data_IF_612770014348
#
_entry.id   IF_612770014348
#
_cell.length_a   1.000
_cell.length_b   1.000
_cell.length_c   1.000
_cell.angle_alpha   90.00
_cell.angle_beta   90.00
_cell.angle_gamma   90.00
#
_symmetry.space_group_name_H-M   'P 1'
#
loop_
_entity.id
_entity.type
_entity.pdbx_description
1 polymer ?
#
# COMPACT_ATOMS: atom_id res chain seq x y z
N UNK A 1 -18.48 -1.33 13.60
CA UNK A 1 -17.18 -1.52 13.04
C UNK A 1 -17.04 -3.11 12.82
N UNK A 2 -16.52 -3.81 12.15
CA UNK A 2 -16.54 -5.58 12.71
C UNK A 2 -15.33 -5.71 11.73
N UNK A 3 -13.91 -6.05 12.84
CA UNK A 3 -12.53 -6.54 12.85
C UNK A 3 -12.19 -8.11 12.70
N UNK A 4 -11.56 -8.22 11.75
CA UNK A 4 -11.26 -9.89 11.61
C UNK A 4 -9.51 -10.04 11.76
N UNK A 5 -8.85 -10.77 11.99
CA UNK A 5 -7.64 -10.71 12.49
C UNK A 5 -8.04 -11.83 11.22
N UNK A 6 -6.85 -11.81 10.67
CA UNK A 6 -5.71 -12.85 9.55
C UNK A 6 -4.31 -13.42 10.17
N UNK A 7 -4.43 -14.40 10.29
CA UNK A 7 -2.77 -14.91 11.12
C UNK A 7 -3.07 -16.13 10.68
N UNK A 8 -1.56 -16.95 10.66
CA UNK A 8 -1.17 -18.01 10.54
C UNK A 8 -1.51 -19.12 11.23
N UNK A 9 -1.84 -19.10 12.51
CA UNK A 9 -2.60 -20.09 12.91
C UNK A 9 -4.63 -20.67 12.92
N UNK A 10 -4.67 -19.63 11.55
CA UNK A 10 -5.70 -20.14 11.43
C UNK A 10 -5.73 -21.12 10.25
N UNK A 11 -7.06 -22.00 10.15
CA UNK A 11 -7.01 -23.16 9.01
C UNK A 11 -6.88 -22.16 7.17
N UNK A 12 -6.43 -22.85 6.68
CA UNK A 12 -6.79 -22.43 5.02
C UNK A 12 -8.30 -22.11 5.10
N UNK A 13 -9.41 -22.92 5.35
CA UNK A 13 -10.55 -22.63 4.86
C UNK A 13 -10.96 -21.45 5.64
N UNK A 14 -10.64 -21.04 6.86
CA UNK A 14 -11.12 -20.01 8.25
C UNK A 14 -10.53 -19.15 7.09
N UNK A 15 -9.12 -18.85 6.89
CA UNK A 15 -8.73 -17.62 6.66
C UNK A 15 -9.19 -17.34 4.66
N UNK A 16 -9.91 -17.92 3.85
CA UNK A 16 -10.35 -18.43 2.84
C UNK A 16 -12.40 -17.49 3.15
N UNK A 17 -12.56 -18.11 4.05
CA UNK A 17 -13.67 -17.21 4.30
C UNK A 17 -13.80 -15.84 4.29
N UNK A 18 -12.55 -15.81 5.75
CA UNK A 18 -12.28 -14.18 5.54
C UNK A 18 -12.17 -13.28 4.71
N UNK A 19 -11.44 -13.96 4.11
CA UNK A 19 -10.95 -12.91 2.87
C UNK A 19 -12.58 -13.20 1.73
N UNK A 20 -13.19 -13.55 1.65
CA UNK A 20 -14.57 -14.03 0.98
C UNK A 20 -15.38 -12.88 1.86
N UNK A 21 -15.37 -12.92 2.67
CA UNK A 21 -16.43 -11.82 3.58
C UNK A 21 -15.91 -10.65 3.54
N UNK A 22 -14.24 -10.10 3.30
CA UNK A 22 -13.87 -8.61 3.26
C UNK A 22 -13.91 -8.01 1.86
N UNK A 23 -13.90 -9.51 0.97
CA UNK A 23 -14.18 -8.46 -0.73
C UNK A 23 -15.55 -8.36 -0.82
N UNK A 24 -16.52 -9.01 0.20
CA UNK A 24 -18.17 -8.67 -0.37
C UNK A 24 -18.30 -7.19 0.96
N UNK A 25 -19.75 -6.61 0.13
CA UNK A 25 -20.31 -5.87 0.84
C UNK A 25 -20.31 -5.95 2.05
N UNK A 26 -20.53 -7.25 2.89
CA UNK A 26 -21.04 -7.68 4.00
C UNK A 26 -19.30 -7.73 5.08
N UNK A 27 -19.56 -8.02 6.25
CA UNK A 27 -18.52 -8.05 7.16
C UNK A 27 -17.21 -8.90 6.95
N UNK A 28 -16.68 -8.78 7.45
CA UNK A 28 -15.62 -7.99 8.00
C UNK A 28 -15.23 -6.60 7.25
N UNK A 29 -15.29 -5.03 8.00
CA UNK A 29 -14.82 -4.10 7.24
C UNK A 29 -13.47 -3.54 7.39
N UNK A 30 -12.89 -4.16 8.61
CA UNK A 30 -11.38 -4.53 8.69
C UNK A 30 -10.90 -5.51 8.55
N UNK A 31 -10.02 -5.64 8.10
CA UNK A 31 -9.10 -6.99 8.34
C UNK A 31 -7.46 -6.63 9.27
N UNK A 32 -7.31 -6.94 10.16
CA UNK A 32 -5.91 -7.13 10.27
C UNK A 32 -4.89 -8.01 10.01
N UNK A 33 -4.06 -7.85 10.13
CA UNK A 33 -2.81 -8.88 8.60
C UNK A 33 -1.37 -9.07 9.26
N UNK A 34 -1.12 -10.07 10.31
CA UNK A 34 0.45 -10.33 10.17
C UNK A 34 1.00 -10.68 9.35
N UNK A 35 2.44 -11.06 9.18
CA UNK A 35 3.68 -11.65 8.37
C UNK A 35 2.81 -12.44 7.54
N UNK A 36 1.71 -13.18 7.74
CA UNK A 36 1.00 -14.37 6.72
C UNK A 36 0.35 -13.66 5.40
N UNK A 37 0.67 -12.30 4.82
CA UNK A 37 0.06 -12.06 3.44
C UNK A 37 0.81 -12.41 2.32
N UNK A 38 2.09 -13.45 2.64
CA UNK A 38 3.04 -14.20 1.51
C UNK A 38 2.16 -14.66 0.51
N UNK A 39 1.09 -15.78 1.02
CA UNK A 39 0.39 -16.29 0.34
C UNK A 39 -0.89 -15.66 -0.53
N UNK A 40 -0.77 -14.76 -1.54
CA UNK A 40 -1.19 -14.88 -3.09
C UNK A 40 -2.41 -13.82 -2.56
N UNK A 41 -2.65 -13.33 -1.81
CA UNK A 41 -4.17 -12.61 -1.48
C UNK A 41 -4.54 -11.60 -2.05
N UNK A 42 -5.84 -12.07 -2.77
CA UNK A 42 -6.52 -10.30 -3.26
C UNK A 42 -7.08 -9.57 -2.06
N UNK A 43 -7.20 -8.08 -2.25
CA UNK A 43 -7.64 -7.38 -1.28
C UNK A 43 -8.60 -6.38 -1.65
N UNK A 44 -7.97 -6.00 -2.70
CA UNK A 44 -8.42 -4.81 -4.09
C UNK A 44 -9.94 -4.79 -4.25
N UNK A 45 -10.90 -5.96 -4.04
CA UNK A 45 -12.60 -5.16 -4.58
C UNK A 45 -12.76 -4.63 -3.24
N UNK A 46 -12.42 -4.28 -2.17
CA UNK A 46 -12.95 -3.20 -1.24
C UNK A 46 -12.44 -2.75 0.20
N UNK A 47 -11.28 -2.29 -0.66
CA UNK A 47 -10.33 -1.66 0.22
C UNK A 47 -9.80 -1.11 -0.77
N UNK A 48 -9.66 0.52 -0.04
CA UNK A 48 -9.06 1.40 -0.32
C UNK A 48 -8.46 2.50 0.57
N UNK A 49 -8.22 1.73 2.02
CA UNK A 49 -7.64 2.27 3.20
C UNK A 49 -6.43 1.51 3.53
N UNK A 50 -5.53 1.38 3.96
CA UNK A 50 -4.18 0.27 4.52
C UNK A 50 -3.33 1.17 5.42
N UNK A 51 -3.15 0.47 6.26
CA UNK A 51 -2.58 1.13 7.50
C UNK A 51 -1.32 0.07 8.21
N UNK A 52 0.00 0.85 7.36
CA UNK A 52 1.16 -0.41 8.00
C UNK A 52 1.57 -0.11 9.40
N UNK A 53 1.27 -0.39 10.51
CA UNK A 53 1.55 -1.14 11.97
C UNK A 53 3.11 -2.04 12.17
N UNK A 54 4.41 -0.97 12.02
CA UNK A 54 5.14 -1.68 11.67
C UNK A 54 5.79 -1.47 10.56
N UNK A 55 7.72 -1.23 10.43
CA UNK A 55 7.58 -1.09 9.30
C UNK A 55 8.11 -2.70 8.60
N UNK A 56 8.24 -2.51 7.25
CA UNK A 56 8.49 -3.58 6.80
C UNK A 56 9.93 -3.65 6.14
N UNK A 57 10.32 -5.15 6.33
CA UNK A 57 11.96 -5.56 6.08
C UNK A 57 13.04 -4.69 4.62
N UNK A 58 11.86 -4.24 4.11
CA UNK A 58 12.68 -3.98 2.59
C UNK A 58 10.87 -2.55 2.05
N UNK A 59 11.64 -1.44 1.34
CA UNK A 59 11.09 -1.22 0.62
C UNK A 59 9.97 -1.92 -0.48
N UNK A 60 10.46 -2.71 -1.22
CA UNK A 60 10.09 -3.83 -2.31
C UNK A 60 9.00 -4.83 -1.10
N UNK A 61 9.52 -5.18 0.38
CA UNK A 61 8.20 -6.17 1.01
C UNK A 61 7.12 -5.29 1.07
N UNK A 62 6.79 -3.67 1.31
CA UNK A 62 5.99 -3.00 1.84
C UNK A 62 5.44 -2.52 0.05
N UNK A 63 5.99 -2.56 -0.85
CA UNK A 63 5.30 -1.98 -2.28
C UNK A 63 4.57 -3.47 -2.40
N UNK A 64 5.23 -4.72 -2.47
CA UNK A 64 4.16 -6.12 -2.64
C UNK A 64 2.74 -6.38 -1.94
N UNK A 65 3.24 -5.14 -0.32
CA UNK A 65 1.83 -5.31 0.35
C UNK A 65 1.03 -4.70 0.01
N UNK A 66 1.54 -3.32 -0.36
CA UNK A 66 0.17 -2.43 -0.82
C UNK A 66 -0.54 -3.32 -2.26
N UNK A 67 0.35 -3.59 -3.23
CA UNK A 67 0.04 -4.32 -4.75
C UNK A 67 -0.90 -5.92 -4.27
N UNK A 68 -1.32 -5.73 -2.88
CA UNK A 68 -2.22 -6.76 -2.65
C UNK A 68 -3.52 -5.94 -2.66
N UNK A 69 -3.59 -4.62 -2.79
CA UNK A 69 -4.79 -3.75 -2.38
C UNK A 69 -4.47 -2.54 -3.67
N UNK A 70 -3.51 -2.51 -4.18
CA UNK A 70 -3.29 -1.62 -5.39
C UNK A 70 -3.29 -2.80 -6.48
N UNK A 71 -4.77 -2.89 -7.30
CA UNK A 71 -4.36 -3.35 -8.64
C UNK A 71 -5.90 -2.82 -9.77
N UNK A 72 -5.37 -2.83 -10.87
CA UNK A 72 -6.56 -2.82 -11.34
C UNK A 72 -7.86 -3.72 -11.58
N UNK A 73 -8.94 -3.04 -11.81
CA UNK A 73 -10.39 -3.35 -11.37
C UNK A 73 -10.34 -3.28 -10.24
N UNK A 74 -9.88 -2.89 -9.40
CA UNK A 74 -10.37 -2.60 -7.88
C UNK A 74 -10.95 -1.55 -7.66
N UNK A 75 -11.32 -1.62 -5.96
CA UNK A 75 -12.32 -0.32 -5.64
C UNK A 75 -11.47 1.14 -5.68
N UNK A 76 -10.21 1.10 -5.61
CA UNK A 76 -9.66 2.23 -6.05
C UNK A 76 -9.32 2.94 -7.26
N UNK A 77 -9.31 1.95 -8.53
CA UNK A 77 -9.47 1.96 -9.82
C UNK A 77 -11.42 2.80 -10.18
N UNK A 78 -12.17 1.79 -9.91
CA UNK A 78 -13.55 2.37 -9.97
C UNK A 78 -13.67 3.40 -9.03
N UNK A 79 -13.12 4.07 -8.02
CA UNK A 79 -13.48 5.15 -7.61
C UNK A 79 -12.53 6.34 -8.54
N UNK A 80 -11.51 6.14 -9.13
CA UNK A 80 -11.07 6.89 -9.98
C UNK A 80 -11.43 7.47 -10.93
N UNK A 81 -12.11 6.47 -11.60
CA UNK A 81 -13.37 6.17 -12.85
C UNK A 81 -14.23 7.05 -12.41
N UNK A 82 -14.88 7.27 -11.33
CA UNK A 82 -15.98 7.87 -10.50
C UNK A 82 -15.86 9.09 -10.52
N UNK A 83 -14.78 9.40 -9.64
CA UNK A 83 -14.84 10.98 -8.81
C UNK A 83 -13.50 11.52 -9.87
N UNK A 84 -12.78 10.84 -9.93
CA UNK A 84 -11.36 11.29 -10.45
C UNK A 84 -10.19 11.25 -9.62
N UNK A 85 -9.07 12.03 -9.90
CA UNK A 85 -7.95 12.20 -9.11
C UNK A 85 -8.49 12.74 -7.72
N UNK A 86 -7.41 12.37 -6.67
CA UNK A 86 -7.66 12.96 -5.71
C UNK A 86 -8.72 11.88 -4.61
N UNK A 87 -10.34 11.79 -4.78
CA UNK A 87 -11.46 11.48 -4.49
C UNK A 87 -10.79 9.97 -4.66
N UNK A 88 -10.90 9.29 -5.60
CA UNK A 88 -9.95 8.11 -5.58
C UNK A 88 -9.06 7.04 -5.19
N UNK A 89 -8.11 8.13 -4.37
CA UNK A 89 -6.70 7.13 -3.92
C UNK A 89 -6.69 6.55 -3.13
N UNK A 90 -5.78 5.89 -3.24
CA UNK A 90 -5.80 4.55 -1.99
C UNK A 90 -4.63 5.22 -1.00
N UNK A 91 -5.50 5.38 0.28
CA UNK A 91 -5.00 6.30 1.54
C UNK A 91 -3.92 4.83 1.74
N UNK A 92 -2.62 5.31 2.21
CA UNK A 92 -1.54 4.77 2.83
C UNK A 92 -1.05 5.54 4.10
N UNK A 93 -1.52 4.95 4.84
CA UNK A 93 -1.48 5.74 6.48
C UNK A 93 -0.10 4.77 7.42
N UNK A 94 0.98 6.01 7.55
CA UNK A 94 2.14 5.17 8.41
C UNK A 94 2.19 5.79 10.07
N UNK A 95 0.99 5.27 11.10
CA UNK A 95 1.30 5.72 12.69
C UNK A 95 1.99 5.42 13.01
N UNK A 96 3.01 6.37 14.05
CA UNK A 96 3.68 6.33 14.59
C UNK A 96 3.50 7.27 15.47
N UNK A 97 4.46 6.61 16.96
CA UNK A 97 4.52 7.67 18.44
C UNK A 97 5.22 8.78 18.22
N UNK A 98 5.04 9.75 17.78
CA UNK A 98 5.52 10.81 17.98
C UNK A 98 6.70 11.24 19.37
N UNK A 99 7.96 11.44 18.80
CA UNK A 99 9.40 11.94 20.02
C UNK A 99 10.01 10.22 20.48
N UNK A 100 9.95 9.29 19.69
CA UNK A 100 9.80 8.38 19.82
C UNK A 100 11.32 7.66 18.96
N UNK A 101 11.49 6.67 19.01
CA UNK A 101 12.57 5.76 18.04
C UNK A 101 11.83 5.33 16.93
N UNK A 102 10.38 5.00 17.40
CA UNK A 102 9.48 4.49 16.01
C UNK A 102 9.12 5.72 14.78
N UNK A 103 9.23 6.66 15.34
CA UNK A 103 9.31 7.85 14.61
C UNK A 103 10.95 8.08 13.25
N UNK A 104 11.89 7.92 14.21
CA UNK A 104 13.14 7.82 13.64
C UNK A 104 12.99 6.87 12.52
N UNK A 105 13.02 5.61 12.78
CA UNK A 105 12.44 4.72 11.93
C UNK A 105 11.62 4.60 10.63
N UNK A 106 10.30 5.32 11.12
CA UNK A 106 9.29 5.89 10.05
C UNK A 106 10.25 6.46 8.94
N UNK A 107 10.72 7.72 9.75
CA UNK A 107 11.23 8.60 8.91
C UNK A 107 12.37 7.74 8.00
N UNK A 108 13.59 7.54 8.13
CA UNK A 108 14.18 6.69 7.65
C UNK A 108 13.85 5.71 6.44
N UNK A 109 13.07 4.79 6.82
CA UNK A 109 12.17 4.10 6.26
C UNK A 109 11.49 4.87 4.32
N UNK A 110 10.51 5.91 4.76
CA UNK A 110 9.99 6.46 3.99
C UNK A 110 10.47 7.46 3.16
N UNK A 111 11.64 8.09 3.36
CA UNK A 111 13.12 8.65 2.43
C UNK A 111 13.29 7.67 1.58
N UNK A 112 14.10 6.46 2.38
CA UNK A 112 14.71 5.78 1.64
C UNK A 112 13.86 4.86 0.44
N UNK A 113 12.21 4.50 1.07
CA UNK A 113 11.39 3.61 0.09
C UNK A 113 11.52 5.06 -1.01
N UNK A 114 11.29 6.08 -1.12
CA UNK A 114 10.88 6.95 -2.07
C UNK A 114 12.15 6.58 -2.90
N UNK A 115 13.49 7.15 -2.65
CA UNK A 115 14.81 6.64 -3.55
C UNK A 115 14.82 5.97 -3.89
N UNK A 116 14.17 4.52 -3.03
CA UNK A 116 14.32 3.14 -4.01
C UNK A 116 13.41 3.16 -5.68
N UNK A 117 12.34 3.71 -4.93
CA UNK A 117 11.08 3.98 -6.24
C UNK A 117 11.11 4.81 -7.36
N UNK A 118 12.16 5.67 -6.76
CA UNK A 118 12.88 6.75 -8.02
C UNK A 118 14.05 6.30 -8.71
N UNK A 119 14.55 5.36 -8.64
CA UNK A 119 16.35 4.36 -9.27
C UNK A 119 15.36 3.12 -9.72
N UNK A 120 14.15 2.38 -9.19
CA UNK A 120 13.24 1.12 -10.06
C UNK A 120 12.56 1.55 -11.39
N UNK A 121 11.98 3.38 -10.97
CA UNK A 121 11.78 3.78 -12.05
C UNK A 121 12.52 3.70 -13.31
N UNK A 122 13.47 4.16 -13.42
CA UNK A 122 14.58 4.50 -14.16
C UNK A 122 15.49 3.37 -14.27
N UNK A 123 14.65 1.99 -13.94
CA UNK A 123 15.58 0.35 -14.06
C UNK A 123 17.19 0.79 -13.58
N UNK A 124 17.54 1.58 -12.59
CA UNK A 124 18.59 1.64 -11.63
C UNK A 124 18.78 0.80 -10.75
N UNK A 125 19.83 0.44 -10.86
CA UNK A 125 20.48 -0.40 -9.32
C UNK A 125 20.80 0.31 -8.25
N UNK A 126 20.56 0.28 -7.22
CA UNK A 126 21.43 0.94 -6.36
C UNK A 126 21.61 -0.29 -4.64
N UNK A 127 22.52 -0.16 -3.93
CA UNK A 127 23.61 -0.78 -3.18
C UNK A 127 22.16 -0.47 -1.62
N UNK A 128 21.70 -1.40 -0.95
CA UNK A 128 21.07 -1.58 0.04
C UNK A 128 21.71 -1.67 1.37
N UNK A 129 21.81 -0.52 1.69
CA UNK A 129 21.93 -0.13 3.37
C UNK A 129 21.26 -0.77 4.38
N UNK A 130 21.03 -0.53 5.42
CA UNK A 130 19.69 -0.86 6.88
C UNK A 130 19.86 -0.14 7.82
N UNK A 131 20.72 1.21 7.48
CA UNK A 131 20.85 2.00 8.70
C UNK A 131 19.79 3.18 9.04
N UNK A 132 19.33 2.99 10.35
CA UNK A 132 18.67 4.02 10.78
C UNK A 132 19.05 4.92 11.29
N UNK A 133 18.93 6.50 10.91
CA UNK A 133 19.55 7.31 11.56
C UNK A 133 18.36 8.12 12.25
N UNK A 134 19.40 8.27 13.27
CA UNK A 134 18.32 8.91 14.60
C UNK A 134 18.20 10.38 14.20
N UNK A 135 17.29 10.65 14.54
CA UNK A 135 16.64 12.50 14.94
C UNK A 135 16.48 13.43 13.84
N UNK A 136 15.82 12.88 13.02
CA UNK A 136 16.14 13.47 11.33
C UNK A 136 14.24 13.95 10.94
N UNK A 137 14.69 15.59 11.29
CA UNK A 137 13.56 16.22 10.98
C UNK A 137 12.81 16.00 9.31
N UNK A 138 11.69 16.44 9.04
CA UNK A 138 11.22 17.09 7.87
C UNK A 138 10.91 15.68 6.50
N UNK A 139 11.20 14.37 7.15
CA UNK A 139 10.80 12.74 6.37
C UNK A 139 9.39 13.01 5.89
N UNK A 140 8.42 13.53 6.20
CA UNK A 140 6.88 13.93 5.88
C UNK A 140 7.43 14.14 4.41
N UNK A 141 7.98 15.42 4.43
CA UNK A 141 8.26 16.13 2.81
C UNK A 141 8.22 14.95 1.50
N UNK A 142 8.49 13.52 2.16
CA UNK A 142 8.51 12.30 1.21
C UNK A 142 7.23 11.56 1.54
N UNK A 143 6.33 11.85 2.01
CA UNK A 143 4.80 11.37 1.82
C UNK A 143 4.18 11.83 0.43
N UNK A 144 3.75 10.83 -0.35
CA UNK A 144 3.22 11.25 -1.90
C UNK A 144 1.84 11.92 -1.14
N UNK A 145 1.59 12.54 -1.62
CA UNK A 145 0.21 13.09 -1.31
C UNK A 145 -0.71 13.02 -2.84
N UNK A 146 -1.89 13.06 -3.07
CA UNK A 146 -2.63 12.85 -4.43
C UNK A 146 -2.41 13.57 -5.32
N UNK A 147 -2.70 13.67 -6.56
CA UNK A 147 -2.00 14.60 -7.81
C UNK A 147 -3.18 15.48 -8.24
N UNK A 148 -3.75 16.26 -7.58
CA UNK A 148 -5.27 17.05 -8.40
C UNK A 148 -5.16 17.15 -9.73
N UNK A 149 -4.10 17.54 -10.72
CA UNK A 149 -4.06 18.42 -12.01
C UNK A 149 -3.44 17.67 -13.09
N UNK A 150 -2.58 16.39 -12.55
CA UNK A 150 -1.52 15.57 -13.63
C UNK A 150 -2.31 14.99 -14.59
N UNK A 151 -3.00 15.75 -15.71
CA UNK A 151 -3.15 14.77 -17.30
C UNK A 151 -2.32 14.01 -17.67
N UNK A 152 -1.40 12.97 -17.01
CA UNK A 152 -0.36 12.26 -17.64
C UNK A 152 -0.78 11.95 -18.91
N UNK A 153 -0.47 12.44 -19.73
CA UNK A 153 -0.78 11.76 -21.20
C UNK A 153 -0.44 9.81 -20.92
N UNK A 154 -0.80 9.21 -21.50
CA UNK A 154 0.08 7.72 -21.36
C UNK A 154 0.37 8.05 -22.37
N UNK A 155 1.92 7.48 -22.80
CA UNK A 155 3.09 7.30 -23.38
C UNK A 155 2.41 6.17 -24.21
N UNK A 156 1.86 4.97 -23.58
CA UNK A 156 1.44 3.87 -24.25
C UNK A 156 -0.37 3.56 -24.16
N UNK A 157 -1.02 4.41 -25.19
CA UNK A 157 -2.40 4.70 -24.57
C UNK A 157 -2.56 3.17 -25.40
N UNK A 158 -3.42 2.62 -24.99
CA UNK A 158 -3.99 0.97 -25.08
C UNK A 158 -5.27 1.54 -26.48
N UNK A 159 -4.87 1.29 -27.58
CA UNK A 159 -5.28 1.15 -29.20
C UNK A 159 -6.22 -0.41 -29.07
N UNK A 160 -7.89 0.05 -28.76
CA UNK A 160 -8.96 -0.95 -28.87
C UNK A 160 -9.33 -0.64 -30.35
N UNK A 161 -9.08 -1.48 -31.36
CA UNK A 161 -9.70 -1.80 -32.10
C UNK A 161 -11.02 -2.65 -31.82
N UNK A 162 -12.18 -1.59 -32.61
CA UNK A 162 -13.39 -2.71 -32.65
C UNK A 162 -13.20 -3.51 -33.77
N UNK A 163 -13.33 -4.59 -33.18
CA UNK A 163 -13.44 -5.91 -34.20
C UNK A 163 -14.81 -5.76 -34.90
#
# INVERSE_FOLDING_TARGET
MKVALYARYFSDSHRQHLILGFNSPFYPNTLIATSVFQEGVNLHLQCRKVHHYGIAWTPGDNEQRVGRVDRLFGKVNSLLREHGPGEGALEINYPYLKDSFDEDQIGSFIERKYEVEEKMDRCEQGAFDKEIRLMRSGWEAFLRTPTQNETLSDPYPAAFTKD
#
